data_IF_300476688540
#
_entry.id   IF_300476688540
#
_cell.length_a   1.000
_cell.length_b   1.000
_cell.length_c   1.000
_cell.angle_alpha   90.00
_cell.angle_beta   90.00
_cell.angle_gamma   90.00
#
_symmetry.space_group_name_H-M   'P 1'
#
loop_
_entity.id
_entity.type
_entity.pdbx_description
1 polymer ?
#
# COMPACT_ATOMS: atom_id res chain seq x y z
N UNK A 1 -4.52 19.46 35.52
CA UNK A 1 -3.96 20.28 34.52
C UNK A 1 -3.77 19.36 33.19
N UNK A 2 -4.43 19.65 32.10
CA UNK A 2 -3.56 19.43 31.20
C UNK A 2 -2.34 19.05 30.49
N UNK A 3 -1.44 17.89 30.65
CA UNK A 3 -0.38 17.73 30.12
C UNK A 3 -0.40 16.97 28.65
N UNK A 4 -0.35 18.18 27.64
CA UNK A 4 -0.19 17.59 26.17
C UNK A 4 1.40 17.59 25.50
N UNK A 5 2.29 18.06 26.77
CA UNK A 5 3.88 18.14 26.33
C UNK A 5 3.86 16.12 25.52
N UNK A 6 3.59 15.06 26.27
CA UNK A 6 3.79 13.99 25.84
C UNK A 6 3.28 13.44 24.28
N UNK A 7 2.35 14.30 24.16
CA UNK A 7 1.29 14.28 22.65
C UNK A 7 1.85 14.58 21.68
N UNK A 8 2.74 15.78 21.56
CA UNK A 8 3.65 16.96 20.67
C UNK A 8 4.33 16.11 19.30
N UNK A 9 4.68 15.01 20.16
CA UNK A 9 5.67 14.44 18.77
C UNK A 9 4.35 13.57 17.73
N UNK A 10 3.59 12.95 17.95
CA UNK A 10 2.56 12.28 17.50
C UNK A 10 1.59 13.60 16.43
N UNK A 11 1.20 14.88 17.15
CA UNK A 11 0.79 16.01 16.81
C UNK A 11 1.61 16.72 15.36
N UNK A 12 3.15 16.56 15.82
CA UNK A 12 4.10 16.85 14.59
C UNK A 12 3.94 16.47 13.37
N UNK A 13 4.10 14.69 14.04
CA UNK A 13 3.86 13.73 12.80
C UNK A 13 2.53 13.66 11.92
N UNK A 14 1.86 14.08 12.79
CA UNK A 14 0.39 13.95 11.94
C UNK A 14 0.08 15.18 10.92
N UNK A 15 0.53 16.37 11.09
CA UNK A 15 0.68 17.52 10.63
C UNK A 15 1.85 17.04 9.50
N UNK A 16 3.17 16.80 9.65
CA UNK A 16 4.21 16.12 8.65
C UNK A 16 3.26 15.56 7.54
N UNK A 17 2.31 14.45 8.02
CA UNK A 17 1.54 13.78 7.42
C UNK A 17 0.45 14.59 6.32
N UNK A 18 -0.01 15.31 7.27
CA UNK A 18 -0.96 15.95 6.10
C UNK A 18 -0.50 16.87 4.93
N UNK A 19 0.72 17.95 5.57
CA UNK A 19 1.65 18.39 4.95
C UNK A 19 2.17 17.97 3.48
N UNK A 20 2.58 16.53 3.79
CA UNK A 20 3.28 15.42 2.93
C UNK A 20 1.85 15.01 2.00
N UNK A 21 0.87 14.96 2.01
CA UNK A 21 -0.18 14.49 1.42
C UNK A 21 -0.79 15.89 0.75
N UNK A 22 -0.80 16.81 1.02
CA UNK A 22 -1.06 18.21 -0.13
C UNK A 22 -0.18 18.50 -1.16
N UNK A 23 1.41 18.27 -0.24
CA UNK A 23 2.06 18.74 -1.62
C UNK A 23 2.30 17.39 -2.47
N UNK A 24 2.27 16.67 -2.05
CA UNK A 24 2.18 15.05 -2.97
C UNK A 24 1.08 15.43 -4.08
N UNK A 25 -0.35 15.92 -3.41
CA UNK A 25 -1.49 16.08 -4.67
C UNK A 25 -0.68 16.84 -5.55
N UNK A 26 -0.28 17.86 -5.49
CA UNK A 26 0.22 19.21 -5.97
C UNK A 26 1.17 18.85 -7.34
N UNK A 27 2.37 17.84 -6.62
CA UNK A 27 3.30 17.05 -7.11
C UNK A 27 2.55 16.17 -8.45
N UNK A 28 1.11 15.03 -8.00
CA UNK A 28 0.91 14.38 -8.85
C UNK A 28 0.51 15.40 -9.80
N UNK A 29 -0.55 16.65 -9.70
CA UNK A 29 -1.07 17.46 -10.88
C UNK A 29 -0.54 17.95 -11.32
N UNK A 30 0.91 18.76 -10.96
CA UNK A 30 1.87 18.85 -12.33
C UNK A 30 2.70 17.91 -13.02
N UNK A 31 3.21 16.89 -12.54
CA UNK A 31 3.99 16.41 -12.93
C UNK A 31 3.26 15.08 -13.75
N UNK A 32 1.89 15.01 -13.95
CA UNK A 32 1.25 13.89 -14.83
C UNK A 32 1.71 13.98 -16.04
N UNK A 33 2.19 14.97 -16.52
CA UNK A 33 2.72 14.84 -18.28
C UNK A 33 3.75 14.47 -18.51
N UNK A 34 5.12 14.41 -17.13
CA UNK A 34 6.20 13.99 -16.99
C UNK A 34 6.59 12.31 -16.56
N UNK A 35 5.12 12.13 -16.09
CA UNK A 35 4.90 11.04 -16.20
C UNK A 35 4.93 9.56 -16.93
N UNK A 36 4.20 10.08 -17.76
CA UNK A 36 4.12 9.83 -19.27
C UNK A 36 5.31 9.17 -19.87
N UNK A 37 6.13 10.72 -20.26
CA UNK A 37 6.86 10.70 -21.01
C UNK A 37 8.38 10.13 -19.93
N UNK A 38 8.14 9.65 -18.83
CA UNK A 38 9.24 8.61 -18.16
C UNK A 38 8.66 7.43 -18.70
N UNK A 39 7.37 6.80 -18.33
CA UNK A 39 7.72 5.46 -18.26
C UNK A 39 7.38 5.10 -19.91
N UNK A 40 7.65 5.89 -21.17
CA UNK A 40 7.90 5.36 -22.50
C UNK A 40 9.02 5.01 -22.16
N UNK A 41 9.90 5.94 -22.30
CA UNK A 41 11.72 5.84 -22.14
C UNK A 41 12.32 4.37 -22.31
N UNK A 42 11.86 3.64 -21.25
CA UNK A 42 12.51 2.43 -20.79
C UNK A 42 12.44 1.32 -21.95
N UNK A 43 11.29 1.12 -22.93
CA UNK A 43 10.46 0.02 -23.19
C UNK A 43 11.22 -0.17 -24.66
N UNK A 44 12.06 1.43 -25.12
CA UNK A 44 12.67 1.43 -26.22
C UNK A 44 13.91 0.57 -26.39
N UNK A 45 14.54 0.58 -25.07
CA UNK A 45 15.75 0.28 -24.97
C UNK A 45 16.01 -1.28 -24.54
N UNK A 46 15.23 -2.02 -24.36
CA UNK A 46 15.29 -3.74 -23.37
C UNK A 46 15.07 -3.72 -24.87
N UNK A 47 13.68 -3.47 -25.99
CA UNK A 47 14.03 -4.91 -27.30
C UNK A 47 15.02 -4.21 -28.43
N UNK A 48 15.59 -3.00 -28.29
CA UNK A 48 16.96 -2.73 -28.34
C UNK A 48 18.26 -3.86 -28.44
N UNK A 49 18.10 -4.36 -27.25
CA UNK A 49 18.87 -5.04 -26.56
C UNK A 49 18.30 -6.92 -27.13
N UNK A 50 17.71 -7.56 -27.59
CA UNK A 50 17.04 -8.67 -27.46
C UNK A 50 17.20 -8.87 -28.59
N UNK A 51 17.18 -7.56 -29.59
CA UNK A 51 17.64 -8.37 -31.00
C UNK A 51 18.69 -8.54 -31.70
N UNK A 52 19.80 -8.05 -30.74
CA UNK A 52 21.30 -8.41 -30.78
C UNK A 52 21.94 -9.82 -30.20
N UNK A 53 21.35 -10.53 -29.57
CA UNK A 53 22.19 -11.16 -29.15
C UNK A 53 21.20 -12.95 -29.68
N UNK A 54 21.20 -12.94 -31.19
CA UNK A 54 20.77 -14.43 -31.78
C UNK A 54 21.57 -14.47 -32.96
N UNK A 55 23.37 -14.65 -32.96
CA UNK A 55 23.81 -15.38 -34.12
C UNK A 55 25.28 -15.70 -33.36
N UNK A 56 25.05 -16.86 -32.35
CA UNK A 56 26.15 -17.88 -32.82
C UNK A 56 25.14 -19.26 -32.44
N UNK A 57 25.26 -19.98 -33.26
CA UNK A 57 25.07 -21.09 -33.40
C UNK A 57 26.14 -22.04 -33.34
N UNK A 58 26.41 -22.59 -32.10
CA UNK A 58 27.68 -23.62 -32.52
C UNK A 58 27.07 -25.08 -31.45
N UNK A 59 26.75 -26.29 -32.47
CA UNK A 59 26.49 -27.84 -31.75
C UNK A 59 27.49 -28.26 -30.72
N UNK A 60 26.92 -28.99 -29.42
CA UNK A 60 27.92 -30.22 -29.24
C UNK A 60 26.84 -31.63 -28.45
N UNK A 61 26.67 -32.38 -29.34
CA UNK A 61 25.88 -33.79 -29.10
C UNK A 61 26.13 -34.02 -28.09
N UNK A 62 25.00 -35.14 -26.70
CA UNK A 62 26.01 -35.88 -26.00
C UNK A 62 24.82 -36.20 -25.12
N UNK A 63 24.41 -36.99 -25.52
CA UNK A 63 23.99 -37.98 -24.17
C UNK A 63 22.65 -38.37 -22.84
N UNK A 64 21.80 -39.35 -23.39
CA UNK A 64 20.86 -40.05 -22.41
C UNK A 64 21.32 -40.66 -21.15
N UNK A 65 20.49 -40.32 -20.27
CA UNK A 65 20.05 -41.22 -19.38
C UNK A 65 18.97 -41.08 -18.35
N UNK A 66 17.98 -41.91 -18.67
CA UNK A 66 16.63 -42.36 -18.07
C UNK A 66 16.61 -41.95 -16.31
N UNK A 67 15.65 -41.65 -15.60
CA UNK A 67 15.13 -42.82 -14.84
C UNK A 67 13.63 -42.16 -14.21
N UNK A 68 12.55 -43.07 -14.54
CA UNK A 68 12.12 -43.87 -13.72
C UNK A 68 10.46 -42.88 -12.93
N UNK A 69 9.94 -43.25 -13.59
CA UNK A 69 8.14 -42.74 -13.00
C UNK A 69 7.53 -43.40 -11.64
N UNK A 70 7.51 -42.30 -10.57
CA UNK A 70 6.43 -42.36 -10.11
C UNK A 70 5.17 -42.10 -10.12
N UNK A 71 4.19 -42.81 -10.24
CA UNK A 71 2.62 -42.89 -10.10
C UNK A 71 1.80 -42.45 -8.95
N UNK A 72 1.30 -41.21 -8.92
CA UNK A 72 -0.10 -40.89 -7.74
C UNK A 72 -1.10 -40.64 -8.81
N UNK A 73 -1.95 -41.18 -7.59
CA UNK A 73 -3.47 -41.39 -8.43
C UNK A 73 -4.47 -39.79 -8.18
N UNK A 74 -4.84 -39.63 -9.30
CA UNK A 74 -6.13 -38.63 -9.65
C UNK A 74 -7.10 -38.41 -8.42
N UNK A 75 -7.77 -37.56 -7.54
CA UNK A 75 -8.89 -37.15 -6.90
C UNK A 75 -9.63 -36.46 -7.58
N UNK A 76 -10.79 -37.29 -7.59
CA UNK A 76 -12.18 -36.63 -7.91
C UNK A 76 -12.27 -35.87 -7.10
N UNK A 77 -12.81 -34.45 -7.69
CA UNK A 77 -13.90 -33.09 -6.97
C UNK A 77 -15.01 -32.95 -7.83
N UNK A 78 -16.46 -32.96 -7.40
CA UNK A 78 -17.37 -33.36 -7.91
C UNK A 78 -18.07 -31.87 -8.96
N UNK A 79 -18.76 -32.01 -9.79
CA UNK A 79 -19.76 -31.37 -10.92
C UNK A 79 -21.15 -31.24 -10.13
N UNK A 80 -21.13 -29.82 -9.65
CA UNK A 80 -22.84 -29.89 -9.78
C UNK A 80 -23.28 -28.67 -9.61
N UNK A 81 -24.57 -29.05 -10.59
CA UNK A 81 -24.92 -28.26 -11.74
C UNK A 81 -25.81 -26.86 -11.52
N UNK A 82 -25.81 -26.00 -11.96
CA UNK A 82 -27.06 -25.41 -13.07
C UNK A 82 -27.48 -24.09 -11.89
N UNK A 83 -28.05 -23.11 -12.37
CA UNK A 83 -28.98 -22.61 -13.00
C UNK A 83 -28.91 -20.82 -13.62
N UNK A 84 -29.49 -20.76 -14.86
CA UNK A 84 -30.27 -19.89 -15.58
C UNK A 84 -29.14 -18.68 -15.69
N UNK A 85 -28.92 -18.29 -16.99
CA UNK A 85 -28.98 -17.14 -17.92
C UNK A 85 -29.49 -15.76 -17.66
N UNK A 86 -29.15 -14.52 -17.77
CA UNK A 86 -30.08 -13.83 -19.29
C UNK A 86 -29.34 -13.60 -20.79
N UNK A 87 -29.76 -13.83 -21.63
CA UNK A 87 -29.09 -13.22 -22.67
C UNK A 87 -29.63 -11.89 -23.26
N UNK A 88 -29.09 -10.92 -23.77
CA UNK A 88 -29.40 -9.67 -24.34
C UNK A 88 -29.88 -8.46 -23.99
N UNK A 89 -28.75 -7.85 -24.63
CA UNK A 89 -28.83 -6.92 -24.96
C UNK A 89 -28.11 -5.56 -24.98
N UNK A 90 -27.65 -4.75 -25.85
CA UNK A 90 -27.30 -3.48 -26.37
C UNK A 90 -26.65 -2.75 -25.15
N UNK A 91 -25.14 -2.90 -25.31
CA UNK A 91 -24.16 -1.81 -25.40
C UNK A 91 -23.10 -1.51 -26.27
N UNK A 92 -23.65 -1.83 -27.90
CA UNK A 92 -22.60 -1.14 -28.79
C UNK A 92 -22.79 0.48 -28.34
N UNK A 93 -22.12 0.81 -27.45
CA UNK A 93 -21.26 1.78 -27.23
C UNK A 93 -19.40 1.88 -27.78
N UNK A 94 -19.60 1.96 -28.45
CA UNK A 94 -18.54 1.91 -29.60
C UNK A 94 -17.44 2.53 -28.45
N UNK A 95 -16.57 1.75 -28.42
CA UNK A 95 -15.20 1.47 -27.42
C UNK A 95 -14.49 3.16 -28.40
N UNK A 96 -14.47 4.20 -27.95
CA UNK A 96 -13.17 5.35 -28.64
C UNK A 96 -12.28 4.46 -27.32
N UNK A 97 -11.57 3.17 -27.56
CA UNK A 97 -10.33 2.25 -27.09
C UNK A 97 -9.57 3.12 -27.17
N UNK A 98 -9.16 4.42 -25.97
CA UNK A 98 -8.27 5.21 -26.22
C UNK A 98 -6.54 3.91 -26.26
N UNK A 99 -6.12 3.73 -27.27
CA UNK A 99 -5.29 3.21 -27.75
C UNK A 99 -4.03 3.68 -26.54
N UNK A 100 -3.16 2.86 -25.63
CA UNK A 100 -1.87 3.17 -24.89
C UNK A 100 -1.92 2.99 -23.79
N UNK A 101 -3.37 2.69 -22.86
CA UNK A 101 -3.07 2.68 -21.45
C UNK A 101 -2.04 0.97 -21.24
N UNK A 102 -1.25 1.36 -20.83
CA UNK A 102 -0.68 -0.20 -20.19
C UNK A 102 -0.73 -0.48 -18.72
N UNK A 103 -1.15 -1.79 -18.38
CA UNK A 103 -1.93 -1.97 -16.90
C UNK A 103 -0.56 -2.00 -16.14
N UNK A 104 0.15 -1.34 -16.35
CA UNK A 104 1.35 -1.85 -15.26
C UNK A 104 1.76 -0.05 -14.62
N UNK A 105 1.52 0.89 -16.34
CA UNK A 105 1.28 1.95 -15.65
C UNK A 105 -0.25 2.76 -14.79
N UNK A 106 -1.10 2.21 -14.90
CA UNK A 106 -2.48 2.36 -14.06
C UNK A 106 -2.26 1.61 -12.51
N UNK A 107 -1.78 0.70 -12.68
CA UNK A 107 -1.53 0.23 -11.49
C UNK A 107 -0.35 1.57 -10.98
N UNK A 108 0.92 1.84 -11.53
CA UNK A 108 1.67 2.62 -10.59
C UNK A 108 0.89 3.90 -10.16
N UNK A 109 -0.06 3.91 -11.19
CA UNK A 109 -1.10 5.46 -10.92
C UNK A 109 -1.83 5.15 -9.42
N UNK A 110 -2.16 4.09 -9.51
CA UNK A 110 -3.42 3.63 -8.48
C UNK A 110 -2.66 3.50 -7.30
N UNK A 111 -1.41 3.26 -6.99
CA UNK A 111 -0.67 3.02 -5.88
C UNK A 111 -0.01 4.66 -5.34
N UNK A 112 0.44 5.43 -6.44
CA UNK A 112 0.66 6.99 -6.09
C UNK A 112 -0.44 7.33 -5.45
N UNK A 113 -1.78 6.92 -6.01
CA UNK A 113 -2.75 7.86 -5.67
C UNK A 113 -3.47 7.51 -4.44
N UNK A 114 -3.03 5.82 -3.65
CA UNK A 114 -3.22 5.37 -2.79
C UNK A 114 -2.54 6.21 -2.02
N UNK A 115 -1.46 6.38 -2.20
CA UNK A 115 0.08 7.13 -1.11
C UNK A 115 -1.11 8.59 -0.45
N UNK A 116 -1.33 8.92 -1.53
CA UNK A 116 -1.91 10.34 -1.27
C UNK A 116 -2.98 10.49 -0.35
N UNK A 117 -4.26 9.93 -0.57
CA UNK A 117 -5.60 9.56 0.30
C UNK A 117 -4.98 9.27 1.31
N UNK A 118 -4.00 8.25 1.66
CA UNK A 118 -3.98 7.83 3.03
C UNK A 118 -2.88 8.75 3.90
N UNK A 119 -2.00 9.72 3.13
CA UNK A 119 -1.08 10.30 3.93
C UNK A 119 -2.07 11.62 4.68
N UNK A 120 -2.93 12.09 4.25
CA UNK A 120 -4.02 12.81 4.55
C UNK A 120 -4.63 12.53 5.15
N UNK A 121 -5.48 11.44 5.08
CA UNK A 121 -5.90 10.38 6.29
C UNK A 121 -5.94 10.61 7.69
N UNK A 122 -4.34 9.51 7.35
CA UNK A 122 -3.78 9.44 8.57
C UNK A 122 -3.15 10.28 9.20
N UNK A 123 -2.39 11.21 8.51
CA UNK A 123 -2.07 12.36 8.91
C UNK A 123 -3.19 13.63 10.19
N UNK A 124 -4.55 13.20 9.59
CA UNK A 124 -5.77 13.74 10.39
C UNK A 124 -5.83 12.82 11.90
N UNK A 125 -6.14 12.03 11.25
CA UNK A 125 -6.15 10.39 12.08
C UNK A 125 -5.51 11.18 13.06
N UNK A 126 -4.32 10.88 13.19
CA UNK A 126 -3.35 10.77 13.72
C UNK A 126 -3.19 12.22 14.98
N UNK A 127 -3.56 13.24 14.83
CA UNK A 127 -3.67 14.53 14.97
C UNK A 127 -4.58 14.42 16.05
N UNK A 128 -5.99 13.92 15.40
CA UNK A 128 -7.44 13.47 16.05
C UNK A 128 -7.05 12.82 17.40
N UNK A 129 -6.31 11.55 17.53
CA UNK A 129 -6.03 10.68 18.25
C UNK A 129 -5.37 11.09 19.25
N UNK A 130 -4.12 11.64 18.89
CA UNK A 130 -3.03 12.58 19.56
C UNK A 130 -3.60 13.38 20.31
N UNK A 131 -4.80 14.07 20.05
CA UNK A 131 -5.28 15.33 20.69
C UNK A 131 -6.22 14.15 22.23
N UNK A 132 -6.74 13.24 21.85
CA UNK A 132 -7.91 12.27 22.36
C UNK A 132 -7.41 11.69 23.46
N UNK A 133 -5.65 11.32 23.28
CA UNK A 133 -4.90 10.75 24.13
C UNK A 133 -4.21 11.48 25.36
N UNK A 134 -4.25 12.97 24.76
CA UNK A 134 -3.50 14.11 25.39
C UNK A 134 -4.52 14.55 26.17
N UNK A 135 -5.62 14.24 26.10
CA UNK A 135 -6.88 15.01 27.33
C UNK A 135 -7.50 13.66 28.36
N UNK A 136 -6.73 12.69 27.75
CA UNK A 136 -6.70 11.42 28.95
C UNK A 136 -5.80 11.48 30.22
N UNK A 137 -6.71 11.16 31.46
CA UNK A 137 -5.47 10.87 32.88
C UNK A 137 -4.43 9.70 32.44
N UNK A 138 -4.13 9.28 31.33
CA UNK A 138 -3.13 8.56 31.40
C UNK A 138 -1.49 9.06 31.27
N UNK A 139 -0.68 7.68 31.88
CA UNK A 139 0.49 8.52 32.11
C UNK A 139 1.58 8.85 31.25
N UNK A 140 2.09 9.60 31.38
CA UNK A 140 3.03 10.56 30.00
C UNK A 140 3.90 9.29 29.24
N UNK A 141 3.95 8.62 29.47
CA UNK A 141 4.76 7.06 28.84
C UNK A 141 3.98 6.48 28.47
N UNK A 142 2.59 6.25 28.47
CA UNK A 142 1.85 5.63 27.36
C UNK A 142 1.17 6.90 26.29
N UNK A 143 0.84 8.22 26.74
CA UNK A 143 0.66 9.05 25.63
C UNK A 143 1.54 9.57 24.42
N UNK A 144 2.95 9.21 24.73
CA UNK A 144 3.94 9.41 24.08
C UNK A 144 4.13 8.08 23.59
N UNK A 145 3.93 7.20 23.91
CA UNK A 145 3.99 5.61 22.94
C UNK A 145 2.84 5.83 22.04
N UNK A 146 1.51 6.11 22.85
CA UNK A 146 0.37 5.57 21.59
C UNK A 146 0.98 7.23 20.55
N UNK A 147 1.03 8.04 20.58
CA UNK A 147 1.21 9.39 19.61
C UNK A 147 2.34 8.54 18.89
N UNK A 148 3.18 8.72 19.48
CA UNK A 148 4.40 7.91 18.24
C UNK A 148 4.35 6.90 17.82
N UNK A 149 3.75 5.73 18.18
CA UNK A 149 3.47 4.84 16.85
C UNK A 149 2.01 5.16 15.82
N UNK A 150 0.98 5.84 16.19
CA UNK A 150 0.24 7.04 15.25
C UNK A 150 0.99 7.53 14.59
N UNK A 151 1.90 8.37 14.67
CA UNK A 151 2.16 9.23 14.21
C UNK A 151 3.67 8.60 12.61
N UNK A 152 3.85 7.50 13.17
CA UNK A 152 5.62 7.07 12.89
C UNK A 152 4.66 6.08 11.75
N UNK A 153 3.61 5.30 11.75
CA UNK A 153 3.13 4.57 11.29
C UNK A 153 2.02 5.19 9.81
N UNK A 154 1.45 5.88 10.51
CA UNK A 154 0.71 6.71 9.88
C UNK A 154 1.73 7.68 8.63
N UNK A 155 3.14 7.91 8.90
CA UNK A 155 3.43 8.15 7.80
C UNK A 155 4.45 7.03 6.84
N UNK A 156 4.85 5.75 7.77
CA UNK A 156 5.60 5.03 6.41
C UNK A 156 4.05 4.09 5.71
N UNK A 157 3.13 4.14 5.93
CA UNK A 157 2.57 3.17 5.23
C UNK A 157 2.32 4.48 3.82
N UNK A 158 1.99 5.64 4.01
CA UNK A 158 1.26 6.26 2.59
C UNK A 158 2.38 6.53 2.15
N UNK A 159 4.24 6.60 2.71
CA UNK A 159 5.07 6.52 1.72
C UNK A 159 5.47 5.40 1.37
N UNK A 160 5.32 3.77 1.82
CA UNK A 160 5.29 2.54 1.39
C UNK A 160 4.60 2.86 -0.15
N UNK A 161 3.13 3.06 0.06
CA UNK A 161 2.62 3.05 -1.53
C UNK A 161 2.99 3.97 -2.72
N UNK A 162 3.64 5.09 -1.71
CA UNK A 162 4.83 6.13 -3.22
C UNK A 162 5.21 5.32 -3.83
N UNK A 163 6.55 4.80 -2.79
CA UNK A 163 7.75 3.76 -3.04
C UNK A 163 7.21 2.51 -3.75
N UNK A 164 6.08 2.06 -4.16
CA UNK A 164 5.60 0.85 -4.52
C UNK A 164 5.45 1.08 -6.05
N UNK A 165 4.83 2.77 -6.19
CA UNK A 165 4.45 3.35 -7.56
C UNK A 165 5.51 3.62 -8.31
N UNK A 166 6.49 4.09 -7.79
CA UNK A 166 7.77 4.11 -8.53
C UNK A 166 8.72 2.58 -8.94
N UNK A 167 8.28 1.58 -8.08
CA UNK A 167 8.87 0.59 -8.55
C UNK A 167 8.28 -0.35 -9.44
N UNK A 168 6.83 -0.28 -9.70
CA UNK A 168 6.21 -1.03 -10.06
C UNK A 168 6.28 -0.96 -11.96
N UNK A 169 6.68 0.38 -12.77
CA UNK A 169 7.57 0.37 -14.25
C UNK A 169 8.75 0.16 -14.15
N UNK A 170 9.51 -0.31 -13.30
CA UNK A 170 11.17 -0.98 -13.18
C UNK A 170 11.10 -2.54 -12.91
N UNK A 171 10.22 -3.18 -11.33
CA UNK A 171 10.36 -4.10 -11.33
C UNK A 171 8.89 -5.02 -11.83
N UNK A 172 8.12 -4.31 -12.21
CA UNK A 172 6.49 -5.17 -11.99
C UNK A 172 6.11 -4.85 -10.91
N UNK A 173 4.46 -5.22 -10.71
CA UNK A 173 4.17 -5.54 -10.21
C UNK A 173 4.26 -6.35 -8.75
N UNK A 174 4.49 -7.65 -9.18
CA UNK A 174 4.64 -8.74 -7.63
C UNK A 174 6.03 -8.48 -7.10
N UNK A 175 7.09 -7.87 -7.71
CA UNK A 175 8.78 -7.98 -7.12
C UNK A 175 8.28 -6.66 -6.44
N UNK A 176 7.55 -5.20 -6.72
CA UNK A 176 7.75 -3.83 -6.44
C UNK A 176 6.85 -4.50 -5.12
N UNK A 177 5.84 -4.99 -4.80
CA UNK A 177 4.92 -5.52 -3.56
C UNK A 177 5.57 -6.32 -2.58
N UNK A 178 6.32 -7.21 -3.09
CA UNK A 178 7.29 -8.07 -2.36
C UNK A 178 8.35 -7.42 -1.24
N UNK A 179 8.71 -6.23 -2.32
CA UNK A 179 9.52 -5.82 -1.44
C UNK A 179 9.07 -4.30 -0.41
N UNK A 180 7.66 -4.05 -0.52
CA UNK A 180 7.25 -3.07 0.31
C UNK A 180 6.34 -3.60 1.49
N UNK A 181 6.00 -4.83 1.57
CA UNK A 181 5.20 -5.74 2.15
C UNK A 181 5.67 -5.50 3.89
N UNK A 182 6.54 -5.36 3.88
CA UNK A 182 7.10 -5.70 5.43
C UNK A 182 7.10 -4.13 5.87
N UNK A 183 7.28 -2.81 5.12
CA UNK A 183 7.47 -1.64 5.24
C UNK A 183 6.05 -1.32 5.73
N UNK A 184 5.37 -2.01 5.11
CA UNK A 184 3.86 -1.83 5.05
C UNK A 184 3.08 -2.57 6.36
N UNK A 185 3.43 -3.81 6.06
CA UNK A 185 3.57 -4.33 7.59
C UNK A 185 3.87 -4.10 8.92
N UNK A 186 4.97 -3.24 9.03
CA UNK A 186 5.25 -2.59 10.03
C UNK A 186 4.45 -1.11 10.13
N UNK A 187 4.44 -0.29 9.60
CA UNK A 187 3.70 0.69 9.54
C UNK A 187 2.01 0.40 10.09
N UNK A 188 1.68 -0.37 9.49
CA UNK A 188 -0.15 -0.87 9.69
C UNK A 188 -0.03 -1.29 11.38
N UNK A 189 0.96 -2.11 11.85
CA UNK A 189 1.32 -2.57 12.99
C UNK A 189 1.59 -1.34 14.43
N UNK A 190 2.39 -0.67 13.93
CA UNK A 190 1.86 0.36 14.84
C UNK A 190 1.05 1.56 14.73
N UNK A 191 0.39 1.29 13.72
CA UNK A 191 -0.65 2.59 13.45
C UNK A 191 -1.82 1.43 14.63
N UNK A 192 -1.89 0.26 14.45
CA UNK A 192 -2.93 -0.64 15.54
C UNK A 192 -2.27 -1.10 17.11
N UNK A 193 -1.10 -0.53 17.07
CA UNK A 193 -0.86 -0.29 18.65
C UNK A 193 -1.16 1.22 19.14
N UNK A 194 -1.07 2.28 18.30
CA UNK A 194 -1.70 3.17 19.40
C UNK A 194 -2.91 3.93 18.98
N UNK A 195 -3.59 2.86 18.01
CA UNK A 195 -5.54 2.56 18.31
C UNK A 195 -5.62 1.92 19.55
N UNK A 196 -5.16 0.59 19.69
CA UNK A 196 -5.25 -0.15 20.64
C UNK A 196 -4.56 0.61 22.61
N UNK A 197 -3.46 1.30 22.32
CA UNK A 197 -2.99 2.28 23.60
C UNK A 197 -4.31 3.61 23.83
N UNK A 198 -5.12 3.96 23.00
CA UNK A 198 -5.96 5.13 22.99
C UNK A 198 -7.22 4.01 23.14
N UNK A 199 -7.90 3.43 23.10
CA UNK A 199 -8.84 2.56 22.99
C UNK A 199 -9.10 2.52 24.48
N UNK A 200 -7.67 1.70 25.26
CA UNK A 200 -7.42 0.96 26.20
C UNK A 200 -7.75 2.06 27.34
N UNK A 201 -6.97 3.21 27.24
CA UNK A 201 -6.47 4.75 28.05
C UNK A 201 -8.11 4.87 28.06
N UNK A 202 -8.84 5.60 27.29
CA UNK A 202 -10.33 5.67 26.65
C UNK A 202 -11.39 4.89 27.72
N UNK A 203 -11.02 3.67 27.56
CA UNK A 203 -12.08 2.60 28.58
C UNK A 203 -11.52 2.62 30.20
N UNK A 204 -10.49 2.88 30.49
CA UNK A 204 -9.96 3.02 31.62
C UNK A 204 -10.56 4.16 32.04
N UNK A 205 -10.49 5.66 31.59
CA UNK A 205 -11.21 6.89 32.01
C UNK A 205 -12.71 6.69 31.84
N UNK A 206 -13.29 5.82 31.09
CA UNK A 206 -14.87 6.08 31.20
C UNK A 206 -15.23 5.10 32.89
N UNK A 207 -14.53 3.76 33.14
CA UNK A 207 -15.14 3.19 34.31
C UNK A 207 -14.51 3.55 35.20
N UNK A 208 -13.24 4.49 35.63
CA UNK A 208 -12.63 4.81 36.68
C UNK A 208 -13.77 6.15 37.28
N UNK A 209 -14.16 7.23 36.14
CA UNK A 209 -14.98 8.12 36.40
C UNK A 209 -16.47 7.55 37.31
N UNK A 210 -16.98 5.94 37.03
CA UNK A 210 -18.16 6.09 37.56
C UNK A 210 -17.85 5.44 39.44
N UNK A 211 -16.54 5.15 39.41
CA UNK A 211 -16.27 4.85 40.80
C UNK A 211 -16.11 6.01 42.09
N UNK A 212 -16.07 7.32 41.28
CA UNK A 212 -16.02 8.50 42.27
C UNK A 212 -17.48 9.06 42.23
N UNK A 213 -18.98 8.33 41.97
CA UNK A 213 -19.86 9.40 41.51
C UNK A 213 -20.91 8.50 42.45
N UNK A 214 -20.54 7.64 43.38
CA UNK A 214 -21.28 6.64 44.14
C UNK A 214 -21.29 6.25 45.59
#
# INVERSE_FOLDING_TARGET
MLNLRPVIPGIILGIAGLTFGILWAIYLEVGHESMHEGMQAPAVSSVATSNSASTTHLHSDGNAHEHAAKKVAPVVVDSSAGHHAPVGHHSEAAATAHPHDNPLEEKAHESLKKGHVHAMGLGLVTVAVSVVIGLLGASSAIKLLGSLCLGVGGLLYPLSWIIMGFKIPALGLEAAETAILPIVGVGVVLIFIGFAVTLYSLLCALFSTGRTAG
#
